data_IF_559723597743
#
_entry.id   IF_559723597743
#
_cell.length_a   1.000
_cell.length_b   1.000
_cell.length_c   1.000
_cell.angle_alpha   90.00
_cell.angle_beta   90.00
_cell.angle_gamma   90.00
#
_symmetry.space_group_name_H-M   'P 1'
#
loop_
_entity.id
_entity.type
_entity.pdbx_description
1 polymer ?
#
# COMPACT_ATOMS: atom_id res chain seq x y z
N UNK A 1 -5.80 -0.81 17.31
CA UNK A 1 -5.22 -0.40 15.29
C UNK A 1 -5.95 0.83 15.93
N UNK A 2 -4.85 1.98 15.40
CA UNK A 2 -5.22 2.82 15.27
C UNK A 2 -3.97 3.70 14.35
N UNK A 3 -4.07 3.60 13.06
CA UNK A 3 -3.36 3.93 12.11
C UNK A 3 -3.54 5.24 11.48
N UNK A 4 -3.75 6.11 11.87
CA UNK A 4 -2.42 7.44 12.94
C UNK A 4 -3.53 8.40 13.60
N UNK A 5 -3.40 9.81 13.57
CA UNK A 5 -3.85 11.08 14.38
C UNK A 5 -2.19 12.13 14.48
N UNK A 6 -2.98 12.91 14.54
CA UNK A 6 -2.37 14.73 15.69
C UNK A 6 -2.87 15.78 15.64
N UNK A 7 -2.75 17.12 16.16
CA UNK A 7 -1.50 17.15 16.72
C UNK A 7 -0.96 16.58 18.53
N UNK A 8 -2.25 16.22 18.83
CA UNK A 8 -2.11 16.04 20.18
C UNK A 8 -2.28 14.21 20.61
N UNK A 9 -1.98 13.74 19.38
CA UNK A 9 -1.67 12.19 19.22
C UNK A 9 -3.38 11.22 19.35
N UNK A 10 -3.28 9.87 18.62
CA UNK A 10 -2.48 8.65 18.60
C UNK A 10 -2.69 7.92 17.46
N UNK A 11 -1.91 7.11 17.69
CA UNK A 11 -1.58 6.25 16.65
C UNK A 11 -1.65 4.96 17.23
N UNK A 12 -1.64 3.59 16.58
CA UNK A 12 -1.46 2.53 17.44
C UNK A 12 -1.05 1.34 16.47
N UNK A 13 0.25 1.78 16.08
CA UNK A 13 1.10 0.26 16.26
C UNK A 13 1.60 0.02 17.59
N UNK A 14 1.56 -0.92 18.15
CA UNK A 14 2.86 -0.96 19.42
C UNK A 14 3.78 -0.17 19.60
N UNK A 15 3.41 0.84 20.68
CA UNK A 15 3.90 2.23 21.04
C UNK A 15 5.31 1.93 20.89
N UNK A 16 5.79 0.88 21.62
CA UNK A 16 7.72 0.74 21.43
C UNK A 16 8.12 0.66 20.05
N UNK A 17 8.17 0.17 19.41
CA UNK A 17 8.35 -0.09 18.00
C UNK A 17 8.65 1.29 17.09
N UNK A 18 7.49 1.89 17.29
CA UNK A 18 7.09 3.10 16.25
C UNK A 18 8.32 4.37 17.57
N UNK A 19 8.04 4.48 18.66
CA UNK A 19 8.65 5.12 19.55
C UNK A 19 10.59 5.26 19.49
N UNK A 20 10.82 3.61 19.58
CA UNK A 20 12.05 3.47 19.39
C UNK A 20 12.77 4.22 17.53
N UNK A 21 12.08 3.68 16.71
CA UNK A 21 12.24 4.34 15.41
C UNK A 21 12.43 5.72 15.45
N UNK A 22 11.38 6.41 15.82
CA UNK A 22 11.52 8.12 16.23
C UNK A 22 11.95 8.53 16.59
N UNK A 23 12.96 8.02 17.38
CA UNK A 23 14.05 8.92 18.23
C UNK A 23 15.28 9.04 17.73
N UNK A 24 15.20 8.06 16.35
CA UNK A 24 16.53 7.90 15.73
C UNK A 24 16.34 6.99 14.13
N UNK A 25 16.13 7.97 13.38
CA UNK A 25 15.65 7.57 12.06
C UNK A 25 16.53 7.24 11.04
N UNK A 26 17.52 7.19 11.81
CA UNK A 26 18.25 6.97 10.96
C UNK A 26 19.58 5.49 10.98
N UNK A 27 18.23 5.00 11.94
CA UNK A 27 18.97 3.79 12.90
C UNK A 27 18.00 2.86 11.43
N UNK A 28 18.51 2.15 10.98
CA UNK A 28 17.89 1.24 9.77
C UNK A 28 17.03 -0.14 10.69
N UNK A 29 17.98 -0.58 11.41
CA UNK A 29 17.63 -1.63 12.22
C UNK A 29 16.35 -1.00 12.51
N UNK A 30 16.38 -0.31 13.47
CA UNK A 30 14.59 0.46 13.96
C UNK A 30 13.88 0.78 12.79
N UNK A 31 14.40 1.18 12.00
CA UNK A 31 12.96 1.03 10.49
C UNK A 31 12.70 0.33 9.83
N UNK A 32 13.36 -0.90 9.94
CA UNK A 32 13.25 -1.97 9.39
C UNK A 32 12.35 -2.93 10.22
N UNK A 33 12.17 -2.89 11.72
CA UNK A 33 11.73 -3.44 12.57
C UNK A 33 10.52 -2.94 12.67
N UNK A 34 10.04 -1.37 12.72
CA UNK A 34 8.71 -1.04 12.13
C UNK A 34 8.26 -1.48 11.15
N UNK A 35 8.98 -1.22 9.87
CA UNK A 35 8.03 -1.76 8.63
C UNK A 35 7.48 -3.54 8.81
N UNK A 36 8.45 -3.99 9.51
CA UNK A 36 8.07 -5.38 9.85
C UNK A 36 7.44 -5.90 10.57
N UNK A 37 6.96 -4.88 11.21
CA UNK A 37 5.79 -4.96 12.60
C UNK A 37 4.51 -4.54 11.78
N UNK A 38 4.77 -3.72 11.08
CA UNK A 38 3.47 -3.13 10.21
C UNK A 38 2.93 -4.60 9.31
N UNK A 39 4.00 -5.15 8.53
CA UNK A 39 3.80 -5.92 7.63
C UNK A 39 3.02 -7.05 8.61
N UNK A 40 3.77 -8.14 9.58
CA UNK A 40 3.21 -8.78 9.74
C UNK A 40 1.81 -8.52 10.73
N UNK A 41 1.64 -7.67 11.11
CA UNK A 41 0.15 -6.85 12.05
C UNK A 41 -0.60 -7.08 10.67
N UNK A 42 -0.67 -7.01 9.49
CA UNK A 42 -1.35 -6.97 7.85
C UNK A 42 -1.62 -8.27 7.98
N UNK A 43 -0.72 -8.56 7.86
CA UNK A 43 -0.86 -10.79 7.87
C UNK A 43 -1.58 -11.08 8.63
N UNK A 44 -1.48 -10.81 9.70
CA UNK A 44 -1.77 -11.72 10.95
C UNK A 44 -3.57 -10.93 10.63
N UNK A 45 -3.92 -9.53 10.34
CA UNK A 45 -5.43 -9.43 10.40
C UNK A 45 -6.17 -10.10 8.88
N UNK A 46 -5.37 -10.25 7.79
CA UNK A 46 -5.91 -10.86 6.61
C UNK A 46 -5.81 -12.61 7.16
N UNK A 47 -4.89 -13.12 7.97
CA UNK A 47 -5.14 -14.82 8.13
C UNK A 47 -3.67 -15.08 7.30
N UNK A 48 -3.17 -14.40 6.71
CA UNK A 48 -2.17 -14.57 5.65
C UNK A 48 -0.69 -14.74 6.31
N UNK A 49 -0.19 -15.79 5.05
CA UNK A 49 1.06 -16.52 5.71
C UNK A 49 2.24 -14.90 5.09
N UNK A 50 3.33 -14.99 5.89
CA UNK A 50 4.71 -14.17 5.87
C UNK A 50 5.45 -15.17 4.75
N UNK A 51 5.67 -14.29 3.75
CA UNK A 51 6.76 -14.32 2.59
C UNK A 51 8.25 -13.63 3.01
N UNK A 52 9.26 -14.05 2.63
CA UNK A 52 10.36 -13.91 3.08
C UNK A 52 10.89 -13.19 1.93
N UNK A 53 10.65 -13.40 1.12
CA UNK A 53 11.02 -12.20 -0.24
C UNK A 53 9.94 -10.93 -0.22
N UNK A 54 9.31 -10.55 0.30
CA UNK A 54 8.72 -9.58 0.88
C UNK A 54 9.28 -9.10 2.23
N UNK A 55 9.10 -9.61 3.07
CA UNK A 55 10.29 -9.37 4.35
C UNK A 55 11.61 -8.55 3.78
N UNK A 56 12.14 -9.22 2.73
CA UNK A 56 13.42 -8.27 2.26
C UNK A 56 13.46 -7.04 1.46
N UNK A 57 12.01 -7.05 0.78
CA UNK A 57 11.83 -5.45 0.18
C UNK A 57 11.50 -4.46 1.10
N UNK A 58 11.00 -5.02 2.84
CA UNK A 58 11.04 -3.87 3.42
C UNK A 58 12.31 -3.51 4.38
N UNK A 59 13.18 -4.72 4.68
CA UNK A 59 14.95 -4.15 4.60
C UNK A 59 15.18 -2.87 3.56
N UNK A 60 15.59 -3.76 2.23
CA UNK A 60 15.57 -2.71 1.35
C UNK A 60 14.70 -1.42 1.11
N UNK A 61 13.86 -1.50 1.56
CA UNK A 61 12.97 -0.12 1.59
C UNK A 61 13.41 0.92 3.02
N UNK A 62 14.04 0.60 3.80
CA UNK A 62 14.30 1.01 5.16
C UNK A 62 15.83 1.92 4.62
N UNK A 63 16.86 1.53 4.28
CA UNK A 63 17.80 1.83 3.49
C UNK A 63 17.05 2.88 2.25
N UNK A 64 16.70 2.74 1.14
CA UNK A 64 15.93 3.82 0.66
C UNK A 64 15.67 5.15 1.33
N UNK A 65 14.70 5.33 2.45
CA UNK A 65 14.15 5.99 3.25
C UNK A 65 15.23 6.67 3.74
N UNK A 66 16.23 5.98 4.28
CA UNK A 66 17.42 6.40 4.80
C UNK A 66 18.54 7.33 3.97
N UNK A 67 18.60 7.21 2.93
CA UNK A 67 19.33 7.85 1.57
C UNK A 67 18.55 8.72 0.72
N UNK A 68 17.33 8.59 1.22
CA UNK A 68 16.20 9.80 0.71
C UNK A 68 15.91 10.80 1.19
N UNK A 69 16.37 10.17 3.19
CA UNK A 69 16.63 12.09 3.71
C UNK A 69 17.58 12.75 3.69
N UNK A 70 18.82 11.81 3.44
CA UNK A 70 20.40 12.43 2.92
C UNK A 70 19.97 13.14 2.32
N UNK A 71 19.10 13.42 0.91
CA UNK A 71 19.29 13.34 -0.57
C UNK A 71 17.77 14.54 -0.46
N UNK A 72 17.12 14.55 0.70
CA UNK A 72 16.51 15.50 0.85
C UNK A 72 16.44 16.54 0.83
N UNK A 73 16.38 17.95 0.04
CA UNK A 73 16.41 19.37 0.48
C UNK A 73 15.22 20.09 1.17
N UNK A 74 15.59 21.39 1.99
CA UNK A 74 14.46 22.19 2.40
C UNK A 74 13.26 22.01 1.59
N UNK A 75 13.35 22.36 0.62
CA UNK A 75 12.08 22.40 -0.28
C UNK A 75 11.42 21.12 -0.33
N UNK A 76 12.26 20.24 -0.52
CA UNK A 76 11.63 19.29 -0.99
C UNK A 76 10.94 18.66 0.34
N UNK A 77 11.41 18.50 1.36
CA UNK A 77 11.24 18.15 3.17
C UNK A 77 9.93 18.77 3.23
N UNK A 78 9.44 20.39 3.11
CA UNK A 78 8.91 20.75 3.22
C UNK A 78 7.42 20.67 2.15
N UNK A 79 7.40 19.85 0.94
CA UNK A 79 6.42 19.85 0.07
C UNK A 79 6.07 18.68 0.54
N UNK A 80 6.69 18.13 1.06
CA UNK A 80 6.34 16.07 1.60
C UNK A 80 5.62 16.44 2.93
N UNK A 81 5.88 17.35 3.49
CA UNK A 81 5.25 17.73 4.93
C UNK A 81 3.87 18.10 4.77
N UNK A 82 4.11 19.11 4.06
CA UNK A 82 2.95 20.02 3.22
C UNK A 82 1.97 18.81 2.12
N UNK A 83 1.98 17.55 1.59
CA UNK A 83 1.38 16.60 1.21
C UNK A 83 0.81 15.53 2.26
N UNK A 84 1.66 15.15 3.02
CA UNK A 84 1.22 14.33 3.99
C UNK A 84 0.33 15.51 5.07
N UNK A 85 0.24 17.00 5.26
CA UNK A 85 -0.54 17.10 6.34
C UNK A 85 -2.21 18.10 5.46
N UNK A 86 -1.97 18.03 4.07
CA UNK A 86 -2.72 19.02 4.06
C UNK A 86 -3.26 18.03 2.26
N UNK A 87 -2.55 17.32 1.83
CA UNK A 87 -2.85 16.63 0.42
C UNK A 87 -3.40 16.09 0.23
N UNK A 88 -3.83 14.86 1.50
CA UNK A 88 -5.31 14.09 2.02
C UNK A 88 -6.33 14.57 1.53
N UNK A 89 -6.55 15.75 1.84
CA UNK A 89 -7.91 16.64 1.34
C UNK A 89 -8.25 16.71 -0.22
N UNK A 90 -7.47 16.68 -1.20
CA UNK A 90 -7.32 17.00 -2.41
C UNK A 90 -7.53 15.99 -3.41
N UNK A 91 -6.72 14.71 -2.86
CA UNK A 91 -6.97 13.78 -3.80
C UNK A 91 -6.59 12.32 -3.07
N UNK A 92 -5.90 12.27 -1.83
CA UNK A 92 -5.40 11.35 -1.75
C UNK A 92 -5.83 10.54 -0.19
N UNK A 93 -7.16 10.66 -0.12
CA UNK A 93 -8.08 9.80 1.20
C UNK A 93 -7.00 8.53 1.98
N UNK A 94 -6.55 8.17 1.17
CA UNK A 94 -6.44 6.38 1.40
C UNK A 94 -4.57 6.23 2.12
N UNK A 95 -3.97 7.65 1.56
CA UNK A 95 -2.87 7.63 2.87
C UNK A 95 -3.08 7.55 4.23
N UNK A 96 -3.94 8.04 4.82
CA UNK A 96 -4.14 8.08 6.24
C UNK A 96 -5.41 7.01 6.33
N UNK A 97 -5.88 6.30 5.93
CA UNK A 97 -6.13 5.23 5.78
C UNK A 97 -6.13 3.59 6.35
N UNK A 98 -7.07 3.22 7.26
CA UNK A 98 -6.38 2.12 7.85
C UNK A 98 -6.46 0.49 6.76
N UNK A 99 -5.63 0.19 6.38
CA UNK A 99 -5.71 -1.49 5.46
C UNK A 99 -6.27 -2.43 6.19
N UNK A 100 -7.11 -2.12 7.13
CA UNK A 100 -7.74 -3.35 7.77
C UNK A 100 -9.35 -3.54 7.13
N UNK A 101 -9.78 -2.21 5.90
CA UNK A 101 -10.72 -2.64 5.63
C UNK A 101 -10.73 -3.45 4.49
N UNK A 102 -9.23 -2.89 3.91
CA UNK A 102 -8.94 -3.98 2.88
C UNK A 102 -8.54 -5.09 3.16
N UNK A 103 -7.86 -5.44 4.31
CA UNK A 103 -7.13 -6.78 4.40
C UNK A 103 -8.31 -7.79 4.95
N UNK A 104 -9.52 -6.88 5.53
CA UNK A 104 -10.75 -7.99 6.04
C UNK A 104 -11.45 -8.42 4.51
N UNK A 105 -11.74 -7.61 3.69
CA UNK A 105 -12.06 -7.68 2.40
C UNK A 105 -11.18 -9.54 1.72
N UNK A 106 -10.16 -9.73 1.64
CA UNK A 106 -9.38 -10.76 1.58
C UNK A 106 -9.62 -11.94 2.09
N UNK A 107 -9.65 -11.48 3.83
CA UNK A 107 -9.42 -12.83 4.87
C UNK A 107 -10.29 -14.10 4.40
N UNK A 108 -11.62 -13.82 4.12
CA UNK A 108 -12.46 -15.17 3.66
C UNK A 108 -11.96 -15.70 1.92
N UNK A 109 -11.11 -15.44 1.51
CA UNK A 109 -10.83 -15.81 -0.02
C UNK A 109 -9.23 -16.62 0.52
N UNK A 110 -9.02 -15.94 1.17
CA UNK A 110 -6.94 -16.43 1.80
C UNK A 110 -7.76 -17.87 2.65
N UNK A 111 -8.44 -17.78 4.07
CA UNK A 111 -9.06 -18.77 4.26
C UNK A 111 -9.71 -20.05 3.25
N UNK A 112 -10.34 -19.77 2.38
CA UNK A 112 -10.75 -20.35 1.15
C UNK A 112 -12.11 -20.86 1.21
N UNK A 113 -12.73 -20.16 2.81
CA UNK A 113 -13.75 -20.71 2.64
C UNK A 113 -15.30 -19.85 1.83
N UNK A 114 -15.01 -18.73 1.27
CA UNK A 114 -15.65 -18.35 -0.48
C UNK A 114 -14.97 -17.25 -1.03
N UNK A 115 -13.93 -18.06 -1.70
CA UNK A 115 -13.54 -17.26 -3.06
C UNK A 115 -14.65 -16.91 -4.12
N UNK A 116 -15.47 -15.75 -3.46
CA UNK A 116 -16.39 -15.26 -4.52
C UNK A 116 -15.90 -14.67 -5.51
N UNK A 117 -17.10 -14.21 -6.44
CA UNK A 117 -17.03 -13.42 -7.34
C UNK A 117 -16.71 -11.44 -7.01
N UNK A 118 -16.56 -11.68 -5.87
CA UNK A 118 -16.51 -10.00 -5.41
C UNK A 118 -15.08 -10.31 -4.74
N UNK A 119 -13.70 -10.86 -5.52
CA UNK A 119 -12.69 -11.31 -5.29
C UNK A 119 -12.02 -9.84 -6.00
N UNK A 120 -12.43 -9.96 -7.46
CA UNK A 120 -12.00 -9.47 -8.63
C UNK A 120 -12.56 -7.98 -8.61
N UNK A 121 -13.59 -7.58 -8.23
CA UNK A 121 -14.68 -6.14 -7.60
C UNK A 121 -13.16 -5.21 -6.82
N UNK A 122 -12.98 -6.52 -5.21
CA UNK A 122 -11.64 -6.21 -4.55
C UNK A 122 -10.75 -5.91 -5.25
N UNK A 123 -10.25 -6.34 -5.71
CA UNK A 123 -8.81 -6.85 -6.73
C UNK A 123 -8.44 -5.39 -7.56
N UNK A 124 -9.44 -5.36 -8.04
CA UNK A 124 -9.76 -3.39 -8.92
C UNK A 124 -9.91 -2.42 -8.29
N UNK A 125 -10.65 -2.33 -7.19
CA UNK A 125 -10.99 -1.35 -6.20
C UNK A 125 -9.77 -1.08 -5.80
N UNK A 126 -8.62 -1.93 -4.75
CA UNK A 126 -7.39 -1.84 -3.96
C UNK A 126 -6.27 -1.56 -5.05
N UNK A 127 -6.17 -2.04 -6.23
CA UNK A 127 -4.89 -1.61 -7.14
C UNK A 127 -5.15 -0.16 -7.48
N UNK A 128 -6.14 0.70 -7.49
CA UNK A 128 -6.31 1.98 -7.80
C UNK A 128 -6.39 2.74 -6.65
N UNK A 129 -7.15 2.33 -5.70
CA UNK A 129 -7.22 3.54 -4.36
C UNK A 129 -6.36 2.92 -3.37
N UNK A 130 -5.51 1.88 -3.37
CA UNK A 130 -4.46 1.19 -2.69
C UNK A 130 -3.24 0.96 -3.28
N UNK A 131 -2.76 0.36 -4.03
CA UNK A 131 -1.55 -0.22 -4.62
C UNK A 131 -0.78 1.03 -5.05
N UNK A 132 -1.88 1.44 -6.14
CA UNK A 132 -1.17 2.33 -7.08
C UNK A 132 -0.51 3.79 -6.84
N UNK A 133 -1.64 4.24 -5.65
CA UNK A 133 -0.88 5.85 -5.03
C UNK A 133 0.36 5.29 -4.10
N UNK A 134 0.52 4.12 -3.41
CA UNK A 134 1.60 3.46 -2.81
C UNK A 134 2.95 3.26 -3.39
N UNK A 135 2.65 2.64 -4.76
CA UNK A 135 3.60 2.43 -5.71
C UNK A 135 4.14 3.74 -6.33
N UNK A 136 3.20 4.34 -6.99
CA UNK A 136 3.94 5.93 -7.03
C UNK A 136 5.22 6.41 -5.97
N UNK A 137 4.53 6.49 -4.72
CA UNK A 137 5.78 6.70 -3.25
C UNK A 137 6.60 5.97 -3.09
N UNK A 138 6.94 4.54 -3.34
CA UNK A 138 8.10 3.85 -3.72
C UNK A 138 8.45 4.51 -4.80
N UNK A 139 7.97 4.64 -5.49
CA UNK A 139 8.84 4.64 -7.09
C UNK A 139 10.36 6.09 -6.96
N UNK A 140 9.04 7.36 -6.43
CA UNK A 140 9.38 8.62 -5.99
C UNK A 140 10.58 8.44 -5.05
N UNK A 141 10.14 7.76 -3.89
CA UNK A 141 11.45 7.46 -2.67
C UNK A 141 12.98 6.70 -3.39
N UNK A 142 12.68 5.76 -4.32
CA UNK A 142 13.82 5.15 -4.73
C UNK A 142 14.61 6.59 -5.53
N UNK A 143 13.86 6.65 -6.02
CA UNK A 143 14.51 8.54 -7.39
C UNK A 143 15.04 9.48 -6.37
N UNK A 144 14.34 9.91 -5.58
CA UNK A 144 14.99 10.92 -4.41
C UNK A 144 16.30 9.32 -3.85
N UNK A 145 15.94 8.85 -3.17
CA UNK A 145 17.41 8.02 -2.73
C UNK A 145 18.40 8.22 -3.61
N UNK A 146 18.39 7.61 -5.10
CA UNK A 146 19.40 8.11 -6.32
C UNK A 146 19.95 9.41 -6.48
N UNK A 147 19.20 10.57 -5.66
CA UNK A 147 19.89 11.42 -5.65
C UNK A 147 19.12 12.42 -6.96
N UNK A 148 18.15 11.91 -7.33
CA UNK A 148 17.12 12.40 -8.37
C UNK A 148 16.48 13.86 -7.70
N UNK A 149 16.89 14.94 -7.88
CA UNK A 149 15.88 16.25 -7.62
C UNK A 149 14.63 16.40 -7.82
N UNK A 150 13.40 15.41 -7.43
CA UNK A 150 12.13 15.44 -8.08
C UNK A 150 11.13 14.96 -6.97
N UNK A 151 10.64 16.44 -7.40
CA UNK A 151 9.04 16.44 -6.11
C UNK A 151 7.74 15.40 -6.49
N UNK A 152 7.24 15.09 -5.12
CA UNK A 152 6.09 13.74 -5.51
C UNK A 152 5.69 13.90 -6.25
N UNK A 153 4.61 15.34 -6.51
CA UNK A 153 3.71 15.61 -7.59
C UNK A 153 4.10 15.20 -9.13
N UNK A 154 5.52 15.75 -9.20
CA UNK A 154 6.27 15.49 -10.92
C UNK A 154 6.57 13.77 -11.27
N UNK A 155 6.46 12.89 -10.32
CA UNK A 155 6.13 11.75 -10.52
C UNK A 155 4.42 11.26 -10.54
N UNK A 156 3.27 11.82 -9.94
CA UNK A 156 2.62 11.53 -10.00
C UNK A 156 2.21 12.35 -11.22
N UNK A 157 2.32 13.31 -12.03
CA UNK A 157 2.11 14.17 -13.42
C UNK A 157 2.74 13.27 -14.43
N UNK A 158 3.42 11.91 -14.18
CA UNK A 158 4.10 11.06 -14.95
C UNK A 158 2.58 10.38 -15.56
N UNK A 159 1.45 9.88 -14.58
CA UNK A 159 0.59 9.05 -14.30
C UNK A 159 -0.71 10.17 -14.40
N UNK A 160 -0.85 10.88 -16.06
CA UNK A 160 -2.11 12.05 -15.78
C UNK A 160 -3.01 11.19 -16.30
N UNK A 161 -3.25 9.70 -16.53
CA UNK A 161 -4.36 9.50 -16.51
C UNK A 161 -4.99 8.87 -15.51
N UNK A 162 -4.05 8.22 -14.22
CA UNK A 162 -4.65 7.70 -13.07
C UNK A 162 -5.41 6.66 -13.14
N UNK A 163 -5.54 5.56 -14.23
CA UNK A 163 -6.15 4.50 -14.25
C UNK A 163 -5.63 3.35 -14.98
N UNK A 164 -4.67 3.24 -14.65
CA UNK A 164 -3.45 2.30 -15.11
C UNK A 164 -2.84 1.64 -13.92
N UNK A 165 -1.92 0.32 -13.80
CA UNK A 165 -1.13 0.37 -13.32
C UNK A 165 0.30 0.08 -14.17
N UNK A 166 0.04 0.37 -15.26
CA UNK A 166 1.26 0.23 -16.23
C UNK A 166 2.30 1.15 -16.11
N UNK A 167 1.92 2.70 -15.75
CA UNK A 167 2.95 3.75 -15.53
C UNK A 167 3.95 3.55 -13.94
N UNK A 168 2.95 3.11 -13.00
CA UNK A 168 4.25 2.78 -11.46
C UNK A 168 5.04 1.92 -12.23
N UNK A 169 4.32 1.04 -12.88
CA UNK A 169 4.87 -0.65 -13.00
C UNK A 169 6.28 -0.54 -13.80
N UNK A 170 6.06 0.03 -14.76
CA UNK A 170 7.19 0.58 -15.66
C UNK A 170 8.22 1.44 -15.80
N UNK A 171 8.15 2.43 -14.61
CA UNK A 171 9.01 3.01 -13.50
C UNK A 171 9.91 2.30 -12.56
N UNK A 172 8.65 1.41 -11.69
CA UNK A 172 9.92 0.69 -11.02
C UNK A 172 10.51 -0.34 -11.55
N UNK A 173 10.10 -1.30 -12.11
CA UNK A 173 10.87 -1.89 -13.03
C UNK A 173 12.04 -1.22 -14.10
N UNK A 174 12.67 0.22 -15.13
CA UNK A 174 12.85 0.80 -15.09
C UNK A 174 13.85 1.01 -13.95
N UNK A 175 14.09 1.38 -12.70
CA UNK A 175 15.41 1.88 -11.54
C UNK A 175 15.52 0.27 -11.66
N UNK A 176 14.54 -0.72 -10.92
CA UNK A 176 15.24 -1.88 -10.97
C UNK A 176 16.04 -2.13 -11.69
N UNK A 177 15.99 -2.39 -13.64
CA UNK A 177 17.17 -2.49 -14.57
C UNK A 177 18.05 -1.81 -14.68
N UNK A 178 18.06 -0.69 -13.99
CA UNK A 178 18.85 0.52 -14.35
C UNK A 178 20.06 0.09 -13.09
N UNK A 179 19.28 -1.17 -11.88
CA UNK A 179 20.25 -1.20 -10.57
C UNK A 179 20.12 0.37 -9.79
N UNK A 180 19.00 1.17 -10.02
CA UNK A 180 19.09 2.39 -8.62
C UNK A 180 17.64 2.02 -8.12
N UNK A 181 17.93 2.64 -6.96
CA UNK A 181 18.97 2.95 -6.41
C UNK A 181 20.25 2.59 -5.91
N UNK A 182 21.48 3.10 -6.21
CA UNK A 182 22.58 1.66 -6.42
C UNK A 182 23.61 1.59 -5.23
N UNK A 183 22.82 1.69 -3.84
CA UNK A 183 22.87 1.56 -2.43
C UNK A 183 23.13 -0.01 -1.84
N UNK A 184 21.47 -0.41 -3.13
CA UNK A 184 20.70 -1.87 -2.77
C UNK A 184 21.97 -2.45 -3.04
N UNK A 185 21.65 -3.64 -2.03
CA UNK A 185 22.77 -4.49 -1.71
C UNK A 185 22.01 -6.08 -3.03
N UNK A 186 22.54 -6.98 -3.40
CA UNK A 186 21.98 -8.29 -4.29
C UNK A 186 20.65 -8.72 -3.02
N UNK A 187 20.45 -8.66 -2.07
CA UNK A 187 19.33 -9.61 -1.76
C UNK A 187 18.30 -8.39 -1.36
N UNK A 188 18.68 -7.46 -1.61
CA UNK A 188 17.52 -5.62 -1.18
C UNK A 188 17.03 -6.06 -2.54
N UNK A 189 18.09 -6.24 -3.57
CA UNK A 189 17.54 -5.72 -4.74
C UNK A 189 16.55 -6.93 -5.82
N UNK A 190 17.25 -8.51 -4.66
CA UNK A 190 16.35 -9.79 -4.73
C UNK A 190 14.81 -9.40 -4.00
N UNK A 191 14.63 -8.76 -3.01
CA UNK A 191 13.37 -8.61 -2.61
C UNK A 191 12.75 -7.48 -3.13
N UNK A 192 13.21 -6.76 -3.70
CA UNK A 192 12.65 -5.44 -4.64
C UNK A 192 12.12 -5.96 -5.87
N UNK A 193 12.62 -6.67 -6.69
CA UNK A 193 12.55 -7.69 -7.83
C UNK A 193 11.29 -8.88 -7.45
N UNK A 194 11.56 -9.43 -6.23
CA UNK A 194 10.05 -9.86 -5.89
C UNK A 194 8.67 -9.26 -5.60
N UNK A 195 8.76 -8.40 -4.74
CA UNK A 195 7.70 -7.16 -4.51
C UNK A 195 7.49 -6.97 -6.37
N UNK A 196 8.12 -6.40 -6.81
CA UNK A 196 7.75 -6.21 -8.45
C UNK A 196 6.97 -7.58 -9.21
N UNK A 197 7.34 -8.65 -8.70
CA UNK A 197 6.59 -9.81 -9.49
C UNK A 197 5.43 -10.21 -8.74
N UNK A 198 5.20 -10.32 -7.64
CA UNK A 198 4.51 -10.36 -7.01
C UNK A 198 3.50 -9.14 -7.58
N UNK A 199 3.17 -8.16 -7.87
CA UNK A 199 2.49 -7.13 -8.01
C UNK A 199 2.33 -7.31 -9.39
N UNK A 200 3.08 -7.52 -10.08
CA UNK A 200 2.79 -8.23 -11.54
C UNK A 200 1.90 -8.97 -11.81
N UNK A 201 1.74 -9.62 -10.89
CA UNK A 201 1.10 -11.22 -10.68
C UNK A 201 1.48 -12.26 -11.59
N UNK A 202 2.81 -11.88 -12.23
CA UNK A 202 3.68 -13.16 -12.96
C UNK A 202 3.61 -14.73 -12.43
N UNK A 203 2.85 -15.28 -11.37
CA UNK A 203 2.33 -16.33 -10.87
C UNK A 203 1.07 -16.77 -11.20
N UNK A 204 0.30 -15.95 -11.80
CA UNK A 204 -1.05 -16.05 -12.02
C UNK A 204 -1.50 -16.28 -12.95
N UNK A 205 -1.44 -17.27 -13.63
CA UNK A 205 -2.09 -17.52 -15.57
C UNK A 205 -1.59 -16.75 -16.56
N UNK A 206 -0.37 -16.15 -16.56
CA UNK A 206 -0.25 -15.11 -17.32
C UNK A 206 -1.42 -13.39 -17.61
N UNK A 207 -1.74 -13.31 -15.90
CA UNK A 207 -2.84 -12.11 -16.56
C UNK A 207 -1.84 -10.84 -15.69
N UNK A 208 -2.25 -9.95 -16.29
CA UNK A 208 -1.09 -8.74 -15.47
C UNK A 208 -2.34 -8.19 -14.64
N UNK A 209 -1.76 -7.17 -13.81
CA UNK A 209 -2.56 -6.26 -13.11
C UNK A 209 -3.42 -5.21 -13.59
N UNK A 210 -2.58 -5.11 -14.66
CA UNK A 210 -3.41 -4.19 -15.30
C UNK A 210 -4.83 -4.76 -16.53
N UNK A 211 -4.35 -6.06 -17.57
CA UNK A 211 -5.49 -6.72 -17.70
C UNK A 211 -6.36 -6.55 -16.54
N UNK A 212 -5.87 -7.47 -15.31
CA UNK A 212 -7.13 -7.59 -14.10
C UNK A 212 -7.89 -6.20 -13.71
N UNK A 213 -7.55 -5.10 -13.62
CA UNK A 213 -7.59 -3.45 -13.76
C UNK A 213 -8.82 -3.55 -14.18
N UNK A 214 -8.43 -3.44 -15.44
CA UNK A 214 -9.18 -3.03 -16.91
C UNK A 214 -10.29 -3.91 -17.03
N UNK A 215 -9.91 -5.61 -16.67
CA UNK A 215 -11.19 -5.96 -16.77
C UNK A 215 -12.56 -5.64 -15.72
N UNK A 216 -11.91 -4.85 -14.05
CA UNK A 216 -12.86 -4.55 -13.74
C UNK A 216 -13.52 -3.51 -13.83
N UNK A 217 -12.80 -2.05 -14.51
CA UNK A 217 -13.34 -1.04 -14.51
C UNK A 217 -14.17 -1.24 -15.99
N UNK A 218 -14.10 -1.77 -16.79
CA UNK A 218 -14.54 -2.17 -17.97
C UNK A 218 -15.68 -2.97 -18.16
N UNK A 219 -16.16 -3.67 -16.92
CA UNK A 219 -17.22 -4.62 -15.94
C UNK A 219 -16.54 -6.20 -17.64
N UNK A 220 -15.66 -6.19 -18.08
CA UNK A 220 -15.09 -7.27 -18.92
C UNK A 220 -14.87 -8.55 -18.02
N UNK A 221 -15.83 -8.94 -17.32
CA UNK A 221 -15.69 -10.45 -16.47
C UNK A 221 -16.83 -10.98 -16.59
N UNK A 222 -17.23 -12.44 -16.60
CA UNK A 222 -18.11 -12.97 -16.58
C UNK A 222 -17.95 -14.35 -14.87
N UNK A 223 -19.23 -14.66 -14.45
CA UNK A 223 -18.71 -15.33 -13.56
C UNK A 223 -19.64 -16.71 -14.01
N UNK A 224 -18.87 -17.41 -13.49
CA UNK A 224 -19.68 -19.15 -14.09
C UNK A 224 -18.88 -19.90 -12.42
N UNK A 225 -19.19 -21.24 -12.51
CA UNK A 225 -18.97 -22.25 -11.95
C UNK A 225 -17.62 -22.28 -12.05
N UNK A 226 -17.06 -22.70 -12.88
CA UNK A 226 -15.25 -22.74 -12.75
C UNK A 226 -14.48 -21.38 -12.17
N UNK A 227 -14.95 -20.19 -11.89
CA UNK A 227 -14.22 -19.03 -11.38
C UNK A 227 -14.98 -18.11 -12.27
N UNK A 228 -13.75 -17.23 -12.44
CA UNK A 228 -13.44 -15.65 -13.22
C UNK A 228 -13.23 -16.01 -14.81
N UNK A 229 -14.06 -15.37 -15.88
CA UNK A 229 -13.21 -15.43 -16.87
C UNK A 229 -13.04 -14.16 -17.27
N UNK A 230 -12.26 -13.64 -18.16
CA UNK A 230 -11.71 -12.48 -18.22
C UNK A 230 -11.54 -12.11 -19.39
N UNK A 231 -12.28 -11.39 -19.85
CA UNK A 231 -12.37 -10.85 -21.53
C UNK A 231 -10.86 -9.91 -21.84
N UNK A 232 -10.44 -10.66 -23.21
CA UNK A 232 -8.34 -9.96 -23.42
C UNK A 232 -8.68 -7.97 -23.64
N UNK A 233 -7.66 -7.56 -22.76
CA UNK A 233 -7.75 -6.14 -22.90
C UNK A 233 -6.79 -5.98 -23.58
N UNK A 234 -5.39 -6.59 -23.28
CA UNK A 234 -4.24 -5.80 -23.82
C UNK A 234 -3.49 -7.13 -24.89
N UNK A 235 -4.33 -8.18 -24.54
CA UNK A 235 -3.94 -9.49 -25.55
C UNK A 235 -4.72 -9.72 -26.16
N UNK A 236 -3.91 -10.17 -27.66
CA UNK A 236 -4.26 -10.38 -28.87
C UNK A 236 -5.39 -12.07 -28.88
N UNK A 237 -5.06 -12.59 -27.43
CA UNK A 237 -5.66 -14.00 -27.31
C UNK A 237 -7.02 -14.09 -26.97
N UNK A 238 -7.30 -15.47 -26.41
CA UNK A 238 -8.43 -16.03 -25.93
C UNK A 238 -8.56 -15.23 -24.76
N UNK A 239 -10.04 -15.24 -24.09
CA UNK A 239 -9.96 -15.13 -22.38
C UNK A 239 -9.36 -15.27 -21.85
N UNK A 240 -8.91 -15.25 -20.20
CA UNK A 240 -8.67 -16.23 -19.57
C UNK A 240 -9.32 -16.30 -18.39
N UNK A 241 -9.59 -17.58 -17.86
CA UNK A 241 -10.05 -17.96 -16.76
C UNK A 241 -9.44 -18.47 -15.83
N UNK A 242 -9.92 -17.33 -14.73
CA UNK A 242 -9.35 -17.61 -13.24
C UNK A 242 -10.44 -18.90 -12.66
N UNK A 243 -9.80 -20.37 -12.04
CA UNK A 243 -10.53 -20.60 -11.11
C UNK A 243 -10.10 -19.96 -9.61
N UNK A 244 -10.79 -21.00 -8.61
CA UNK A 244 -10.91 -20.95 -7.20
C UNK A 244 -9.16 -20.78 -6.75
N UNK A 245 -8.39 -21.51 -7.35
CA UNK A 245 -7.07 -21.43 -6.94
C UNK A 245 -6.09 -20.43 -7.55
N UNK A 246 -6.69 -20.05 -8.67
CA UNK A 246 -5.46 -18.95 -9.23
C UNK A 246 -6.44 -17.59 -8.50
N UNK A 247 -7.58 -17.39 -7.91
CA UNK A 247 -8.35 -16.32 -7.56
C UNK A 247 -7.61 -16.67 -5.79
N UNK A 248 -7.43 -17.52 -5.24
CA UNK A 248 -6.87 -17.33 -4.04
C UNK A 248 -5.37 -17.33 -4.32
N UNK A 249 -4.47 -17.28 -5.48
CA UNK A 249 -3.55 -16.49 -5.15
C UNK A 249 -3.12 -15.22 -5.54
N UNK A 250 -4.36 -14.68 -6.89
CA UNK A 250 -4.41 -12.85 -6.31
C UNK A 250 -4.92 -12.71 -5.24
N UNK A 251 -5.65 -12.93 -4.36
CA UNK A 251 -5.98 -12.64 -2.89
C UNK A 251 -4.48 -12.59 -2.14
N UNK A 252 -3.97 -13.77 -2.09
CA UNK A 252 -2.35 -13.83 -1.62
C UNK A 252 -1.99 -12.87 -1.81
N UNK A 253 -1.84 -12.46 -2.96
CA UNK A 253 -0.67 -11.52 -3.36
C UNK A 253 -1.17 -10.31 -3.23
N UNK A 254 -2.06 -9.83 -3.31
CA UNK A 254 -2.83 -8.61 -3.21
C UNK A 254 -2.77 -8.18 -1.79
N UNK A 255 -2.78 -9.64 -1.00
CA UNK A 255 -2.49 -8.98 0.68
C UNK A 255 -1.06 -8.56 0.96
N UNK A 256 -0.45 -9.38 0.43
CA UNK A 256 1.26 -9.24 0.53
C UNK A 256 1.62 -7.84 0.20
N UNK A 257 1.11 -7.49 -0.96
CA UNK A 257 1.48 -6.12 -1.94
C UNK A 257 1.16 -5.06 -0.85
N UNK A 258 -0.18 -5.06 -0.62
CA UNK A 258 -1.16 -4.13 0.62
C UNK A 258 -0.32 -3.96 2.15
N UNK A 259 -0.06 -5.35 2.56
CA UNK A 259 0.97 -4.92 3.36
C UNK A 259 2.20 -4.28 3.39
N UNK A 260 3.04 -5.05 2.39
CA UNK A 260 4.47 -4.14 2.26
C UNK A 260 4.17 -2.34 1.89
N UNK A 261 3.11 -2.31 1.03
CA UNK A 261 2.92 -0.80 0.74
C UNK A 261 2.72 0.04 1.93
N UNK A 262 2.05 -0.40 3.00
CA UNK A 262 1.50 0.15 3.94
C UNK A 262 2.51 0.01 4.64
N UNK A 263 3.65 -0.63 5.18
CA UNK A 263 4.94 -0.62 5.63
C UNK A 263 5.36 0.59 5.25
N UNK A 264 5.71 0.13 3.70
CA UNK A 264 6.54 1.40 3.39
C UNK A 264 6.02 2.84 3.66
N UNK A 265 4.54 3.10 3.45
CA UNK A 265 4.06 4.27 3.66
C UNK A 265 4.18 4.22 5.64
N UNK A 266 4.28 3.88 6.68
CA UNK A 266 4.49 4.27 7.72
C UNK A 266 5.61 4.41 8.16
N UNK A 267 6.74 3.75 7.11
CA UNK A 267 8.24 3.96 7.55
C UNK A 267 8.61 5.64 7.14
N UNK A 268 8.20 5.96 5.95
CA UNK A 268 7.95 7.31 5.66
C UNK A 268 7.59 8.18 6.51
N UNK A 269 6.72 8.09 6.86
CA UNK A 269 5.97 9.04 8.06
C UNK A 269 6.91 9.07 9.13
N UNK A 270 7.33 7.68 9.46
CA UNK A 270 8.54 8.11 10.72
C UNK A 270 9.62 8.83 10.77
N UNK A 271 10.34 8.81 8.99
CA UNK A 271 11.05 9.09 8.76
C UNK A 271 10.85 11.31 8.56
N UNK A 272 9.91 11.14 7.89
CA UNK A 272 9.64 12.87 8.06
C UNK A 272 9.17 13.13 8.99
N UNK A 273 8.65 12.09 9.97
CA UNK A 273 8.35 13.37 11.70
C UNK A 273 9.82 12.87 12.62
N UNK A 274 10.56 12.59 12.12
CA UNK A 274 11.89 12.47 12.92
C UNK A 274 12.76 13.28 12.73
N UNK A 275 12.98 13.54 11.17
CA UNK A 275 13.47 15.07 10.33
C UNK A 275 12.82 16.28 10.73
N UNK A 276 11.81 16.51 10.29
CA UNK A 276 10.90 17.75 10.62
C UNK A 276 10.16 17.92 11.41
N UNK A 277 9.46 16.37 12.60
CA UNK A 277 8.75 17.17 13.72
C UNK A 277 7.61 16.95 13.62
N UNK A 278 6.66 16.84 14.39
CA UNK A 278 5.05 16.38 14.34
C UNK A 278 4.51 16.87 13.78
N UNK A 279 3.79 16.07 12.20
CA UNK A 279 2.67 16.53 11.77
C UNK A 279 1.88 17.03 12.36
N UNK A 280 1.12 18.21 11.48
CA UNK A 280 -0.19 18.74 12.04
C UNK A 280 -1.37 18.23 10.48
N UNK A 281 -1.36 16.79 11.03
CA UNK A 281 -2.24 16.04 10.07
C UNK A 281 -4.18 16.35 10.64
N UNK A 282 -5.07 17.08 9.83
CA UNK A 282 -6.27 16.90 10.00
C UNK A 282 -6.93 16.13 9.52
N UNK A 283 -7.82 14.99 10.28
CA UNK A 283 -8.44 14.19 9.61
C UNK A 283 -9.95 14.19 9.40
N UNK A 284 -10.49 14.14 8.76
CA UNK A 284 -12.08 14.15 8.43
C UNK A 284 -12.92 13.84 9.47
N UNK A 285 -13.34 14.44 10.16
CA UNK A 285 -14.02 14.02 11.62
C UNK A 285 -15.18 12.80 11.13
N UNK A 286 -15.26 11.35 11.83
CA UNK A 286 -16.09 10.74 11.40
C UNK A 286 -17.64 10.94 11.88
N UNK A 287 -18.48 10.90 11.13
CA UNK A 287 -19.94 11.11 11.49
C UNK A 287 -20.53 10.88 12.85
N UNK A 288 -20.17 11.45 14.11
CA UNK A 288 -20.59 10.63 15.32
C UNK A 288 -22.19 9.91 14.88
N UNK A 289 -21.59 8.38 15.28
CA UNK A 289 -23.13 8.07 15.12
C UNK A 289 -23.77 8.63 16.65
N UNK A 290 -24.77 8.85 16.56
CA UNK A 290 -25.46 9.32 17.74
C UNK A 290 -25.80 7.78 18.52
N UNK A 291 -25.04 8.09 19.56
CA UNK A 291 -25.66 7.01 20.53
C UNK A 291 -27.11 7.13 21.05
N UNK A 292 -27.82 6.19 20.01
CA UNK A 292 -29.32 5.75 21.00
C UNK A 292 -29.03 6.13 22.53
N UNK A 293 -29.52 7.22 23.25
CA UNK A 293 -29.65 7.73 24.48
C UNK A 293 -30.94 6.53 24.59
N UNK A 294 -30.91 5.28 24.92
CA UNK A 294 -31.97 3.69 25.46
C UNK A 294 -32.00 5.18 27.14
N UNK A 295 -32.65 6.24 26.79
CA UNK A 295 -33.69 6.93 28.01
C UNK A 295 -34.98 5.86 28.57
N UNK A 296 -34.74 5.18 29.53
CA UNK A 296 -35.55 4.72 30.07
C UNK A 296 -37.02 5.38 30.49
N UNK A 297 -37.75 5.77 29.73
CA UNK A 297 -38.86 6.63 30.22
C UNK A 297 -39.47 6.25 31.23
N UNK A 298 -39.47 6.19 32.22
CA UNK A 298 -40.42 5.89 33.10
C UNK A 298 -41.67 6.63 33.30
N UNK A 299 -43.25 5.44 32.22
CA UNK A 299 -43.92 6.27 32.79
C UNK A 299 -45.07 6.27 33.95
N UNK A 300 -44.81 6.93 34.60
CA UNK A 300 -45.51 7.15 35.30
C UNK A 300 -46.60 9.26 35.54
N UNK A 301 -48.19 8.36 35.55
CA UNK A 301 -48.85 9.55 35.72
C UNK A 301 -49.81 10.65 34.97
N UNK A 302 -50.27 10.32 33.68
CA UNK A 302 -51.77 10.79 33.92
C UNK A 302 -52.25 10.01 33.73
#
# INVERSE_FOLDING_TARGET
MKWFRTRDRSISIETGVWEDALKDVEDLEKMAALGLKVYTDCLREAGCARDRGVEMSIVAFAHIIHHMADNMDGPMMDETVWLLEEGWRMNETTFWESPALALQGYRPMVSGDDATPLIIERVGMDLLSVVRPNLMRLVWAMLVADGRAVGPHDVELADRGGGSMIVPMALLNNLLAEGAPDMLDEEETKGMSHLANILALGPVNGVSTDELLQAVLGRRYMLDEKGVFLWPYLSSGNGVHLGPTALKKVATNMVQVISALTAFKVMLVAMVMGEHGALSVTLPERPRQRKKKSGRESTANI
#
